data_IF_937712089737
#
_entry.id   IF_937712089737
#
_cell.length_a   1.000
_cell.length_b   1.000
_cell.length_c   1.000
_cell.angle_alpha   90.00
_cell.angle_beta   90.00
_cell.angle_gamma   90.00
#
_symmetry.space_group_name_H-M   'P 1'
#
loop_
_entity.id
_entity.type
_entity.pdbx_description
1 polymer ?
#
# COMPACT_ATOMS: atom_id res chain seq x y z
N UNK A 1 -20.02 3.77 -6.29
CA UNK A 1 -19.56 2.89 -7.58
C UNK A 1 -18.05 1.63 -6.88
N UNK A 2 -17.39 2.75 -6.26
CA UNK A 2 -16.32 2.46 -5.13
C UNK A 2 -16.87 1.13 -3.95
N UNK A 3 -17.95 1.62 -3.65
CA UNK A 3 -18.49 0.25 -2.38
C UNK A 3 -18.55 -0.83 -3.05
N UNK A 4 -19.03 -0.88 -4.25
CA UNK A 4 -18.91 -2.07 -5.08
C UNK A 4 -17.96 -3.10 -5.04
N UNK A 5 -16.75 -2.33 -5.48
CA UNK A 5 -15.68 -3.37 -5.35
C UNK A 5 -15.42 -3.49 -3.95
N UNK A 6 -15.36 -3.01 -3.30
CA UNK A 6 -14.83 -3.27 -1.36
C UNK A 6 -16.06 -4.81 -1.57
N UNK A 7 -17.46 -4.50 -1.61
CA UNK A 7 -18.61 -5.62 -1.49
C UNK A 7 -18.06 -6.85 -2.01
N UNK A 8 -17.39 -6.76 -3.61
CA UNK A 8 -16.72 -7.70 -4.32
C UNK A 8 -15.64 -8.53 -3.75
N UNK A 9 -14.67 -7.59 -3.12
CA UNK A 9 -14.00 -8.22 -2.62
C UNK A 9 -13.74 -8.77 -1.46
N UNK A 10 -14.67 -8.57 -0.57
CA UNK A 10 -14.98 -8.99 0.60
C UNK A 10 -15.81 -10.85 0.44
N UNK A 11 -16.77 -10.73 -0.73
CA UNK A 11 -17.63 -11.94 -0.81
C UNK A 11 -16.24 -12.76 -1.82
N UNK A 12 -15.28 -12.23 -2.17
CA UNK A 12 -14.21 -12.65 -2.99
C UNK A 12 -13.52 -13.69 -1.61
N UNK A 13 -13.15 -13.02 -0.43
CA UNK A 13 -12.12 -13.26 0.80
C UNK A 13 -12.75 -14.35 1.66
N UNK A 14 -14.27 -14.28 2.03
CA UNK A 14 -15.26 -14.98 2.20
C UNK A 14 -14.88 -16.50 1.86
N UNK A 15 -14.87 -16.45 0.37
CA UNK A 15 -14.87 -17.83 -0.24
C UNK A 15 -13.03 -18.43 -0.20
N UNK A 16 -12.44 -17.76 -0.25
CA UNK A 16 -11.21 -18.00 0.03
C UNK A 16 -10.86 -19.20 0.90
N UNK A 17 -10.21 -20.27 0.26
CA UNK A 17 -9.60 -21.06 1.86
C UNK A 17 -7.94 -20.83 1.72
N UNK A 18 -7.61 -20.18 1.11
CA UNK A 18 -6.02 -19.73 1.65
C UNK A 18 -5.80 -18.08 0.74
N UNK A 19 -5.34 -17.45 1.56
CA UNK A 19 -5.25 -15.73 1.51
C UNK A 19 -3.36 -15.44 1.00
N UNK A 20 -3.31 -14.97 0.51
CA UNK A 20 -1.61 -14.17 0.10
C UNK A 20 -2.09 -12.53 -0.06
N UNK A 21 -1.49 -11.54 0.78
CA UNK A 21 -1.42 -10.49 0.48
C UNK A 21 -0.06 -10.24 0.15
N UNK A 22 0.34 -9.01 -0.67
CA UNK A 22 1.49 -8.74 -1.26
C UNK A 22 1.50 -7.15 -0.46
N UNK A 23 2.43 -6.51 0.29
CA UNK A 23 2.27 -5.12 0.88
C UNK A 23 2.90 -4.32 0.04
N UNK A 24 3.31 -3.37 -0.02
CA UNK A 24 4.11 -2.61 0.28
C UNK A 24 4.50 -0.88 1.42
N UNK A 25 5.30 0.05 1.01
CA UNK A 25 5.28 0.91 1.98
C UNK A 25 4.38 1.97 2.21
N UNK A 26 3.32 1.60 1.35
CA UNK A 26 2.29 2.53 1.10
C UNK A 26 0.93 2.47 2.41
N UNK A 27 0.81 0.84 2.20
CA UNK A 27 0.36 0.23 3.62
C UNK A 27 0.72 1.02 4.90
N UNK A 28 1.92 1.86 5.68
CA UNK A 28 2.67 2.55 6.60
C UNK A 28 2.46 3.67 6.26
N UNK A 29 2.03 4.25 5.51
CA UNK A 29 1.95 5.45 5.41
C UNK A 29 1.23 5.92 6.54
N UNK A 30 0.22 5.86 6.45
CA UNK A 30 -0.95 6.20 7.60
C UNK A 30 -0.81 6.06 9.27
N UNK A 31 0.47 5.33 9.32
CA UNK A 31 1.07 4.88 10.76
C UNK A 31 1.99 6.38 10.64
N UNK A 32 2.40 7.07 10.08
CA UNK A 32 3.68 7.82 9.85
C UNK A 32 4.90 7.85 9.30
N UNK A 33 4.79 6.45 8.34
CA UNK A 33 6.38 4.96 8.06
C UNK A 33 5.91 6.40 6.82
N UNK A 34 7.02 7.19 5.88
CA UNK A 34 7.15 7.59 5.43
C UNK A 34 7.49 6.71 3.74
N UNK A 35 6.72 6.62 3.02
CA UNK A 35 6.86 5.89 1.36
C UNK A 35 8.38 6.05 0.51
N UNK A 36 8.70 5.44 0.01
CA UNK A 36 9.66 5.97 -0.83
C UNK A 36 9.33 6.91 -2.02
N UNK A 37 8.42 6.65 -2.62
CA UNK A 37 7.66 7.36 -3.87
C UNK A 37 7.20 8.59 -3.93
N UNK A 38 6.26 8.94 -2.69
CA UNK A 38 5.43 10.25 -2.55
C UNK A 38 5.85 11.11 -3.27
N UNK A 39 5.31 11.83 -4.07
CA UNK A 39 5.84 13.20 -4.79
C UNK A 39 6.04 14.44 -3.91
N UNK A 40 5.44 14.32 -2.86
CA UNK A 40 5.99 15.53 -2.14
C UNK A 40 6.48 14.87 -0.77
N UNK A 41 6.33 13.98 -0.22
CA UNK A 41 7.03 13.49 0.80
C UNK A 41 8.07 12.37 1.48
N UNK A 42 8.18 11.78 -0.24
CA UNK A 42 8.80 10.41 -0.30
C UNK A 42 10.23 10.44 -0.04
N UNK A 43 10.95 9.48 0.33
CA UNK A 43 12.23 10.04 0.70
C UNK A 43 13.13 10.36 -0.08
N UNK A 44 12.72 9.73 -1.86
CA UNK A 44 13.54 10.15 -2.59
C UNK A 44 14.20 11.92 -3.34
N UNK A 45 12.60 12.18 -2.42
CA UNK A 45 12.85 13.95 -2.82
C UNK A 45 13.58 14.16 -1.98
N UNK A 46 13.96 13.80 -1.00
CA UNK A 46 14.92 14.69 0.26
C UNK A 46 16.22 13.70 0.09
N UNK A 47 16.29 12.39 0.24
CA UNK A 47 17.73 11.16 -0.32
C UNK A 47 18.35 11.10 -1.40
N UNK A 48 19.36 10.81 -1.81
CA UNK A 48 19.70 10.33 -2.89
C UNK A 48 19.94 8.82 -2.66
N UNK A 49 19.35 7.89 -3.58
CA UNK A 49 19.43 6.47 -3.42
C UNK A 49 20.57 5.79 -3.55
N UNK A 50 21.71 6.57 -4.22
CA UNK A 50 23.20 5.92 -4.91
C UNK A 50 23.92 6.18 -3.41
N UNK A 51 23.65 6.91 -2.34
CA UNK A 51 24.11 7.42 -1.40
C UNK A 51 24.42 6.77 0.11
N UNK A 52 23.03 5.84 0.06
CA UNK A 52 22.57 5.08 0.80
C UNK A 52 23.35 3.50 0.85
#
# INVERSE_FOLDING_TARGET
MIDNLLAKAAEQLRKAKRVVVLTGAGISAESGIPTFRDAQVGLWEKYDPAEL
#
